data_IF_774628101650
#
_entry.id   IF_774628101650
#
_cell.length_a   1.000
_cell.length_b   1.000
_cell.length_c   1.000
_cell.angle_alpha   90.00
_cell.angle_beta   90.00
_cell.angle_gamma   90.00
#
_symmetry.space_group_name_H-M   'P 1'
#
loop_
_entity.id
_entity.type
_entity.pdbx_description
1 polymer ?
#
# COMPACT_ATOMS: atom_id res chain seq x y z
N UNK A 1 40.65 -1.27 38.06
CA UNK A 1 39.45 -0.17 38.30
C UNK A 1 39.30 0.11 36.77
N UNK A 2 39.11 -0.59 36.16
CA UNK A 2 38.98 -0.20 34.33
C UNK A 2 38.16 -1.08 33.53
N UNK A 3 37.08 -1.69 34.25
CA UNK A 3 36.09 -2.20 33.58
C UNK A 3 34.35 -1.83 33.46
N UNK A 4 34.68 -0.60 33.59
CA UNK A 4 32.96 0.12 34.43
C UNK A 4 32.91 0.95 32.73
N UNK A 5 33.64 1.94 32.40
CA UNK A 5 33.98 2.68 30.98
C UNK A 5 33.56 2.32 29.75
N UNK A 6 33.63 0.50 29.69
CA UNK A 6 33.56 0.03 28.24
C UNK A 6 32.29 -0.38 28.20
N UNK A 7 31.91 -1.15 29.55
CA UNK A 7 30.29 -1.38 29.41
C UNK A 7 29.58 -0.33 29.69
N UNK A 8 30.08 1.23 29.97
CA UNK A 8 28.55 2.20 29.51
C UNK A 8 28.82 3.14 28.09
N UNK A 9 29.97 2.51 27.44
CA UNK A 9 29.99 2.68 26.03
C UNK A 9 29.47 1.94 24.81
N UNK A 10 29.30 0.56 25.38
CA UNK A 10 28.38 -0.38 24.62
C UNK A 10 27.10 -0.40 24.98
N UNK A 11 26.67 0.06 26.39
CA UNK A 11 25.13 0.59 26.38
C UNK A 11 24.17 1.64 25.58
N UNK A 12 25.18 2.48 25.31
CA UNK A 12 25.10 4.04 24.42
C UNK A 12 25.15 3.93 23.24
N UNK A 13 26.11 2.86 22.58
CA UNK A 13 25.89 2.30 21.57
C UNK A 13 24.54 1.72 20.80
N UNK A 14 24.11 0.82 21.73
CA UNK A 14 23.37 -0.33 21.69
C UNK A 14 21.67 0.36 21.47
N UNK A 15 21.34 1.53 22.27
CA UNK A 15 20.32 2.51 22.44
C UNK A 15 20.31 3.55 21.86
N UNK A 16 21.63 3.44 20.19
CA UNK A 16 21.37 4.33 19.16
C UNK A 16 20.27 4.09 18.06
N UNK A 17 20.00 2.80 17.98
CA UNK A 17 19.46 2.33 16.61
C UNK A 17 17.67 2.09 17.37
N UNK A 18 17.24 2.45 18.38
CA UNK A 18 15.93 2.25 18.67
C UNK A 18 15.02 3.08 18.50
N UNK A 19 15.50 4.74 17.52
CA UNK A 19 14.42 5.83 17.75
C UNK A 19 13.81 6.22 16.19
N UNK A 20 13.89 5.28 15.38
CA UNK A 20 13.38 5.82 14.08
C UNK A 20 12.02 4.69 13.76
N UNK A 21 11.18 4.45 14.80
CA UNK A 21 9.67 4.29 14.36
C UNK A 21 8.85 4.95 13.62
N UNK A 22 8.54 5.38 12.44
CA UNK A 22 7.36 6.03 11.81
C UNK A 22 6.12 5.70 12.76
N UNK A 23 5.45 6.32 13.38
CA UNK A 23 4.30 6.34 14.13
C UNK A 23 3.18 6.92 13.52
N UNK A 24 2.50 6.21 12.90
CA UNK A 24 0.79 6.87 12.16
C UNK A 24 0.46 7.69 13.24
N UNK A 25 -0.07 8.76 12.34
CA UNK A 25 -0.33 10.03 12.98
C UNK A 25 -2.33 9.80 13.27
N UNK A 26 -2.92 10.28 13.88
CA UNK A 26 -4.50 10.28 14.04
C UNK A 26 -4.76 11.80 13.36
N UNK A 27 -3.85 12.78 13.77
CA UNK A 27 -4.23 13.99 13.70
C UNK A 27 -5.39 14.17 12.27
N UNK A 28 -5.10 13.99 10.95
CA UNK A 28 -6.22 14.22 9.93
C UNK A 28 -7.16 13.06 9.91
N UNK A 29 -7.01 12.46 10.79
CA UNK A 29 -8.63 11.32 10.67
C UNK A 29 -9.99 12.48 10.66
N UNK A 30 -10.75 12.18 9.62
CA UNK A 30 -12.42 12.92 10.10
C UNK A 30 -13.00 12.26 11.42
N UNK A 31 -13.81 13.73 11.99
CA UNK A 31 -14.36 13.68 13.09
C UNK A 31 -15.77 13.32 12.98
N UNK A 32 -16.21 12.84 11.78
CA UNK A 32 -17.14 12.44 11.62
C UNK A 32 -17.33 11.02 12.01
N UNK A 33 -18.75 10.65 12.49
CA UNK A 33 -18.76 8.96 13.21
C UNK A 33 -20.00 8.49 12.01
N UNK A 34 -20.09 9.21 10.80
CA UNK A 34 -20.80 8.02 9.57
C UNK A 34 -19.94 8.77 8.74
N UNK A 35 -19.75 7.54 7.43
CA UNK A 35 -19.34 7.79 5.97
C UNK A 35 -19.82 8.36 5.24
N UNK A 36 -19.46 9.53 4.21
CA UNK A 36 -20.75 10.04 3.27
C UNK A 36 -19.98 9.25 2.09
N UNK A 37 -21.39 8.68 1.46
CA UNK A 37 -20.65 7.84 0.16
C UNK A 37 -21.50 9.04 -1.34
N UNK A 38 -20.54 9.31 -2.06
CA UNK A 38 -19.27 8.73 -2.86
C UNK A 38 -18.12 9.50 -1.89
N UNK A 39 -18.38 10.81 -1.10
CA UNK A 39 -17.11 11.74 -0.92
C UNK A 39 -16.36 10.78 -0.17
N UNK A 40 -16.13 9.62 0.77
CA UNK A 40 -15.44 9.21 1.59
C UNK A 40 -14.73 7.74 0.76
N UNK A 41 -15.31 7.76 -0.87
CA UNK A 41 -14.56 6.68 -2.03
C UNK A 41 -13.14 7.40 -2.02
N UNK A 42 -13.07 8.58 -1.76
CA UNK A 42 -11.83 9.61 -2.81
C UNK A 42 -10.80 9.47 -2.00
N UNK A 43 -9.11 9.89 -2.14
CA UNK A 43 -8.55 9.54 -1.41
C UNK A 43 -7.92 10.39 -0.03
N UNK A 44 -8.16 9.75 0.71
CA UNK A 44 -7.60 10.88 2.04
C UNK A 44 -6.35 10.90 2.42
N UNK A 45 -5.77 12.26 1.76
CA UNK A 45 -4.46 12.77 1.55
C UNK A 45 -3.65 12.57 2.60
N UNK A 46 -3.69 13.10 3.83
CA UNK A 46 -3.07 13.14 4.67
C UNK A 46 -3.61 12.22 6.10
N UNK A 47 -4.33 11.12 5.79
CA UNK A 47 -4.47 9.84 6.67
C UNK A 47 -2.52 9.06 6.28
N UNK A 48 -2.26 8.68 7.87
CA UNK A 48 -1.19 8.56 7.91
C UNK A 48 -0.83 6.81 6.79
N UNK A 49 -2.00 5.92 6.64
CA UNK A 49 -2.54 4.70 6.13
C UNK A 49 -3.78 4.37 5.35
N UNK A 50 -3.58 4.46 4.51
CA UNK A 50 -4.91 4.01 3.66
C UNK A 50 -4.48 2.63 2.46
N UNK A 51 -5.83 1.97 2.32
CA UNK A 51 -5.88 1.03 1.41
C UNK A 51 -6.75 0.87 0.46
N UNK A 52 -6.75 0.38 -0.81
CA UNK A 52 -7.66 -0.52 -1.76
C UNK A 52 -7.43 -1.47 -1.99
N UNK A 53 -8.32 -2.76 -1.22
CA UNK A 53 -8.07 -4.17 -1.05
C UNK A 53 -9.14 -4.91 -1.70
N UNK A 54 -9.00 -5.41 -3.04
CA UNK A 54 -9.30 -6.41 -4.02
C UNK A 54 -8.93 -7.64 -3.65
N UNK A 55 -9.77 -8.70 -3.07
CA UNK A 55 -9.77 -10.18 -3.23
C UNK A 55 -10.51 -10.84 -3.96
N UNK A 56 -10.57 -11.91 -4.70
CA UNK A 56 -11.22 -12.80 -5.14
C UNK A 56 -10.76 -13.95 -5.44
N UNK A 57 -11.81 -14.66 -6.59
CA UNK A 57 -11.56 -15.80 -7.12
C UNK A 57 -11.82 -15.46 -8.44
N UNK A 58 -11.02 -15.87 -9.30
CA UNK A 58 -11.00 -15.92 -10.90
C UNK A 58 -11.42 -17.34 -11.67
N UNK A 59 -12.18 -17.23 -12.65
CA UNK A 59 -12.70 -18.46 -13.49
C UNK A 59 -12.28 -18.58 -14.53
N UNK A 60 -11.22 -19.20 -15.36
CA UNK A 60 -10.66 -19.09 -16.47
C UNK A 60 -12.26 -19.90 -17.50
N UNK A 61 -12.30 -18.68 -18.46
CA UNK A 61 -13.38 -19.25 -19.49
C UNK A 61 -13.42 -20.46 -20.29
N UNK A 62 -12.45 -21.16 -21.08
CA UNK A 62 -11.75 -21.96 -21.64
C UNK A 62 -11.82 -23.05 -21.11
N UNK A 63 -10.74 -23.66 -20.11
CA UNK A 63 -10.61 -24.67 -19.08
C UNK A 63 -11.01 -25.19 -17.85
N UNK A 64 -12.42 -23.80 -17.36
CA UNK A 64 -12.89 -24.10 -16.27
C UNK A 64 -11.48 -23.52 -14.96
N UNK A 65 -10.48 -23.41 -14.91
CA UNK A 65 -9.81 -23.39 -13.68
C UNK A 65 -9.73 -22.27 -13.08
N UNK A 66 -9.67 -22.47 -11.85
CA UNK A 66 -9.85 -21.29 -10.61
C UNK A 66 -8.31 -21.02 -10.12
N UNK A 67 -8.30 -19.71 -9.73
CA UNK A 67 -7.08 -18.79 -9.46
C UNK A 67 -7.73 -18.07 -8.49
N UNK A 68 -6.80 -18.06 -6.87
CA UNK A 68 -7.04 -16.23 -6.80
C UNK A 68 -6.19 -15.37 -6.83
N UNK A 69 -6.99 -14.25 -6.72
CA UNK A 69 -6.28 -13.15 -6.94
C UNK A 69 -6.07 -12.16 -5.89
N UNK A 70 -5.58 -11.50 -5.70
CA UNK A 70 -5.08 -10.02 -4.56
C UNK A 70 -4.53 -9.24 -5.43
N UNK A 71 -5.45 -7.57 -4.98
CA UNK A 71 -4.59 -6.59 -6.03
C UNK A 71 -4.89 -5.41 -4.78
N UNK A 72 -4.14 -5.13 -4.44
CA UNK A 72 -3.88 -3.39 -3.43
C UNK A 72 -2.98 -2.62 -3.83
N UNK A 73 -3.83 -1.14 -3.53
CA UNK A 73 -2.70 -0.05 -3.17
C UNK A 73 -2.65 0.45 -1.72
N UNK A 74 -1.43 0.35 -1.68
CA UNK A 74 -1.64 1.16 -0.36
C UNK A 74 -0.64 2.31 -0.19
N UNK A 75 -1.57 3.52 0.29
CA UNK A 75 -1.12 4.91 0.29
C UNK A 75 -0.54 5.34 1.94
N UNK A 76 0.89 5.81 2.43
CA UNK A 76 1.83 6.09 3.46
C UNK A 76 1.34 7.99 3.13
N UNK A 77 1.19 8.21 3.77
CA UNK A 77 1.38 9.55 4.50
C UNK A 77 2.18 9.55 5.55
N UNK A 78 3.39 10.01 5.22
CA UNK A 78 4.28 10.27 6.80
C UNK A 78 4.60 11.70 6.92
N UNK A 79 5.28 11.83 8.21
CA UNK A 79 5.40 12.91 8.63
C UNK A 79 4.27 14.49 8.40
N UNK A 80 3.53 14.25 8.46
CA UNK A 80 2.29 15.17 7.89
C UNK A 80 2.10 16.04 6.91
N UNK A 81 2.46 15.06 5.52
CA UNK A 81 2.58 15.13 4.12
C UNK A 81 4.06 15.47 3.31
N UNK A 82 4.48 15.49 4.48
CA UNK A 82 6.29 15.55 4.15
C UNK A 82 6.84 14.55 3.17
N UNK A 83 6.34 13.37 3.50
CA UNK A 83 6.48 11.89 2.54
C UNK A 83 5.69 11.02 2.15
N UNK A 84 5.27 11.42 1.22
CA UNK A 84 4.17 10.20 0.30
C UNK A 84 4.51 9.26 0.20
N UNK A 85 3.80 8.16 0.12
CA UNK A 85 5.00 6.85 -0.78
C UNK A 85 3.17 5.69 -1.11
N UNK A 86 3.79 5.33 -2.14
CA UNK A 86 2.73 4.44 -2.74
C UNK A 86 3.57 3.28 -2.94
N UNK A 87 2.38 2.08 -2.48
CA UNK A 87 2.64 1.03 -2.88
C UNK A 87 1.63 0.02 -3.28
N UNK A 88 1.84 -0.62 -4.63
CA UNK A 88 0.82 -1.61 -4.87
C UNK A 88 1.39 -3.32 -5.15
N UNK A 89 0.57 -4.06 -4.59
CA UNK A 89 1.24 -4.96 -4.38
C UNK A 89 -0.20 -6.25 -5.87
N UNK A 90 0.72 -7.25 -6.53
CA UNK A 90 -0.64 -8.16 -7.30
C UNK A 90 0.09 -9.01 -6.84
N UNK A 91 -1.06 -10.43 -6.84
CA UNK A 91 -1.10 -11.83 -6.91
C UNK A 91 -1.84 -12.67 -7.33
N UNK A 92 -1.28 -13.81 -8.21
CA UNK A 92 -2.01 -14.66 -8.77
C UNK A 92 -2.09 -16.41 -8.18
N UNK A 93 -2.77 -16.54 -7.47
CA UNK A 93 -2.69 -18.11 -6.92
C UNK A 93 -3.22 -18.97 -7.81
N UNK A 94 -2.27 -20.01 -7.86
CA UNK A 94 -2.92 -21.35 -8.87
C UNK A 94 -2.88 -22.37 -8.29
N UNK A 95 -4.28 -22.52 -7.54
CA UNK A 95 -4.30 -24.19 -6.43
C UNK A 95 -3.67 -25.63 -7.77
N UNK A 96 -4.20 -25.64 -8.68
CA UNK A 96 -3.74 -26.65 -9.46
C UNK A 96 -2.31 -26.54 -10.07
N UNK A 97 -1.76 -26.03 -10.39
CA UNK A 97 -0.67 -26.14 -10.61
C UNK A 97 0.51 -25.52 -9.29
N UNK A 98 -0.08 -25.19 -8.45
CA UNK A 98 0.93 -25.25 -7.21
C UNK A 98 1.55 -23.86 -7.08
N UNK A 99 1.24 -22.96 -7.24
CA UNK A 99 2.07 -21.86 -7.45
C UNK A 99 1.47 -20.69 -7.13
N UNK A 100 2.19 -19.35 -6.71
CA UNK A 100 1.92 -18.25 -6.33
C UNK A 100 3.06 -17.45 -7.14
N UNK A 101 1.98 -16.49 -7.77
CA UNK A 101 2.89 -15.27 -8.67
C UNK A 101 2.48 -14.32 -7.84
N UNK A 102 3.34 -13.37 -7.49
CA UNK A 102 3.28 -12.25 -7.36
C UNK A 102 4.31 -11.21 -7.45
N UNK A 103 3.84 -9.74 -7.76
CA UNK A 103 5.00 -8.74 -7.75
C UNK A 103 4.03 -7.41 -7.21
N UNK A 104 5.52 -6.46 -6.58
CA UNK A 104 4.68 -5.35 -6.23
C UNK A 104 5.78 -3.91 -6.66
N UNK A 105 5.08 -2.82 -6.32
CA UNK A 105 6.20 -1.62 -6.50
C UNK A 105 5.91 -0.83 -5.21
N UNK A 106 7.07 -0.13 -4.28
CA UNK A 106 6.38 1.21 -3.53
C UNK A 106 7.50 1.87 -3.82
N UNK A 107 7.08 3.08 -4.15
CA UNK A 107 7.65 4.69 -4.46
C UNK A 107 6.96 5.68 -3.91
N UNK A 108 8.14 6.65 -3.88
CA UNK A 108 7.75 7.96 -3.28
C UNK A 108 6.77 8.86 -4.18
N UNK A 109 5.84 9.15 -3.78
CA UNK A 109 5.05 10.01 -4.58
C UNK A 109 5.69 11.31 -4.77
N UNK A 110 6.02 12.03 -5.97
CA UNK A 110 6.58 13.37 -6.58
C UNK A 110 5.45 14.51 -5.68
N UNK A 111 4.69 14.67 -5.55
CA UNK A 111 3.32 14.94 -4.84
C UNK A 111 1.99 13.98 -3.96
N UNK A 112 1.62 14.74 -3.06
CA UNK A 112 0.39 14.12 -2.51
C UNK A 112 -0.68 13.99 -3.39
N UNK A 113 -1.57 12.67 -3.22
CA UNK A 113 -2.82 12.29 -4.08
C UNK A 113 -4.03 13.29 -3.86
N UNK A 114 -4.38 13.38 -4.34
CA UNK A 114 -6.02 14.42 -4.78
C UNK A 114 -7.06 14.00 -3.58
N UNK A 115 -7.90 14.28 -2.83
CA UNK A 115 -9.32 13.48 -2.50
C UNK A 115 -10.71 13.97 -3.77
N UNK A 116 -9.84 13.33 -5.18
CA UNK A 116 -10.52 13.39 -6.05
C UNK A 116 -11.25 12.12 -6.75
N UNK A 117 -12.34 12.08 -6.98
CA UNK A 117 -13.19 10.87 -7.90
C UNK A 117 -13.33 11.43 -9.10
N UNK A 118 -13.55 9.87 -9.67
CA UNK A 118 -13.09 8.63 -9.20
C UNK A 118 -11.84 8.28 -9.06
N UNK A 119 -11.63 7.60 -7.82
CA UNK A 119 -10.59 6.80 -7.66
C UNK A 119 -9.56 6.61 -8.70
N UNK A 120 -7.99 7.94 -9.03
CA UNK A 120 -6.98 6.73 -9.80
C UNK A 120 -5.60 6.87 -9.47
N UNK A 121 -5.27 5.43 -9.41
CA UNK A 121 -3.81 5.38 -8.54
C UNK A 121 -3.38 4.48 -9.74
N UNK A 122 -1.95 5.47 -9.41
CA UNK A 122 -1.40 4.85 -10.90
C UNK A 122 0.01 4.35 -10.46
N UNK A 123 1.05 3.13 -10.49
CA UNK A 123 2.59 2.61 -10.11
C UNK A 123 3.16 2.52 -11.78
N UNK A 124 4.56 2.67 -11.68
CA UNK A 124 5.37 2.90 -12.61
C UNK A 124 6.24 1.69 -12.82
N UNK A 125 6.49 0.94 -13.24
CA UNK A 125 6.82 -0.89 -13.24
C UNK A 125 7.39 -1.13 -14.56
N UNK A 126 8.99 -1.21 -14.77
CA UNK A 126 9.51 -1.68 -16.47
C UNK A 126 8.96 -1.02 -17.38
N UNK A 127 8.65 -0.28 -17.54
CA UNK A 127 7.93 0.40 -18.63
C UNK A 127 6.73 -0.04 -18.90
N UNK A 128 5.96 -0.74 -17.54
CA UNK A 128 4.05 -0.86 -17.51
C UNK A 128 3.93 -0.09 -16.49
N UNK A 129 2.55 0.26 -16.20
CA UNK A 129 1.56 1.41 -15.59
C UNK A 129 0.53 0.27 -15.22
N UNK A 130 0.18 0.17 -13.79
CA UNK A 130 -0.15 -0.54 -12.96
C UNK A 130 -1.58 0.68 -12.43
N UNK A 131 -2.61 -0.23 -12.17
CA UNK A 131 -3.31 1.09 -12.23
C UNK A 131 -4.98 0.56 -11.51
N UNK A 132 -5.08 1.33 -10.29
CA UNK A 132 -6.53 1.10 -9.81
C UNK A 132 -7.34 2.37 -10.17
N UNK A 133 -8.21 2.54 -11.01
CA UNK A 133 -9.62 3.34 -11.55
C UNK A 133 -10.70 2.81 -11.19
N UNK A 134 -11.29 3.91 -10.58
CA UNK A 134 -13.02 3.79 -10.13
C UNK A 134 -13.67 4.51 -9.20
N UNK A 135 -15.21 3.98 -9.25
CA UNK A 135 -15.99 5.12 -8.66
C UNK A 135 -17.58 3.73 -7.93
N UNK A 136 -18.05 3.81 -6.89
CA UNK A 136 -19.39 3.50 -6.73
C UNK A 136 -19.76 2.01 -7.39
N UNK A 137 -18.97 1.31 -6.74
CA UNK A 137 -19.04 -0.12 -7.45
C UNK A 137 -18.33 -0.81 -9.04
N UNK A 138 -18.20 0.26 -9.50
CA UNK A 138 -17.16 -0.18 -10.79
C UNK A 138 -16.01 0.72 -10.93
N UNK A 139 -15.03 -0.53 -11.11
CA UNK A 139 -13.63 -0.28 -10.94
C UNK A 139 -12.89 -1.20 -12.18
N UNK A 140 -11.88 -0.72 -12.39
CA UNK A 140 -10.87 -0.91 -13.33
C UNK A 140 -9.21 -0.89 -13.17
N UNK A 141 -8.67 -2.49 -12.97
CA UNK A 141 -7.57 -2.65 -11.99
C UNK A 141 -7.11 -3.56 -13.34
N UNK A 142 -5.76 -2.80 -13.66
CA UNK A 142 -4.61 -3.46 -14.57
C UNK A 142 -2.91 -3.51 -14.22
N UNK A 143 -2.34 -4.73 -14.21
CA UNK A 143 -1.58 -5.06 -14.22
C UNK A 143 -0.78 -5.49 -14.34
N UNK A 144 0.70 -6.39 -15.06
CA UNK A 144 1.34 -7.01 -15.88
C UNK A 144 2.17 -7.73 -14.52
N UNK A 145 1.85 -8.42 -14.42
CA UNK A 145 2.56 -10.03 -13.54
C UNK A 145 3.97 -10.59 -14.75
N UNK A 146 5.37 -10.01 -14.58
CA UNK A 146 6.07 -10.91 -15.47
C UNK A 146 6.82 -11.72 -14.07
N UNK A 147 6.10 -12.67 -14.05
CA UNK A 147 6.21 -13.66 -13.75
C UNK A 147 8.07 -14.56 -13.81
#
# INVERSE_FOLDING_TARGET
MMRLPIALLLTLFFSACSSFKPVPTTRFNPTATRAELPHEEAVHPKNSLEWWYLTGHLRDQASGEEFGIEYVFFHFNLKDGQDDYQMVNVAITDPKGQKFNYDYKLDKLPRLLTDSLPVRLREHKAGQVWTFNGQEGKYQFEAALTG
#
